data_IF_192438290447
#
_entry.id   IF_192438290447
#
_cell.length_a   1.000
_cell.length_b   1.000
_cell.length_c   1.000
_cell.angle_alpha   90.00
_cell.angle_beta   90.00
_cell.angle_gamma   90.00
#
_symmetry.space_group_name_H-M   'P 1'
#
loop_
_entity.id
_entity.type
_entity.pdbx_description
1 polymer ?
#
# COMPACT_ATOMS: atom_id res chain seq x y z
N UNK A 1 14.97 -3.28 -11.16
CA UNK A 1 13.87 -3.30 -9.70
C UNK A 1 13.86 -2.19 -9.23
N UNK A 2 14.02 -1.94 -7.88
CA UNK A 2 12.83 -1.07 -7.23
C UNK A 2 13.60 0.40 -7.42
N UNK A 3 14.78 0.52 -7.51
CA UNK A 3 16.01 1.58 -8.05
C UNK A 3 15.02 2.74 -8.88
N UNK A 4 13.77 2.75 -9.39
CA UNK A 4 13.76 3.88 -9.99
C UNK A 4 12.33 4.49 -9.08
N UNK A 5 11.57 3.05 -8.13
CA UNK A 5 10.57 3.58 -7.01
C UNK A 5 11.31 4.11 -5.92
N UNK A 6 12.43 4.10 -5.89
CA UNK A 6 13.05 4.74 -4.76
C UNK A 6 13.40 6.02 -4.95
N UNK A 7 14.27 6.27 -6.39
CA UNK A 7 14.71 7.75 -6.58
C UNK A 7 13.60 8.58 -6.85
N UNK A 8 12.27 8.04 -7.09
CA UNK A 8 11.11 8.88 -7.27
C UNK A 8 10.29 9.39 -5.83
N UNK A 9 10.40 8.27 -4.88
CA UNK A 9 10.27 8.70 -3.24
C UNK A 9 11.04 9.37 -2.97
N UNK A 10 12.25 9.51 -3.29
CA UNK A 10 13.13 9.81 -2.47
C UNK A 10 13.08 11.52 -3.11
N UNK A 11 13.13 11.72 -4.23
CA UNK A 11 12.34 13.17 -5.03
C UNK A 11 11.60 13.49 -4.56
N UNK A 12 10.38 12.85 -4.07
CA UNK A 12 9.07 13.97 -3.28
C UNK A 12 9.34 14.14 -2.10
N UNK A 13 10.27 13.38 -1.55
CA UNK A 13 10.34 13.75 -0.33
C UNK A 13 11.25 15.05 0.18
N UNK A 14 11.83 15.73 -0.68
CA UNK A 14 12.90 16.68 -1.05
C UNK A 14 12.14 17.89 -1.16
N UNK A 15 10.67 17.49 -1.10
CA UNK A 15 9.86 18.62 -1.07
C UNK A 15 9.35 18.91 0.38
N UNK A 16 9.90 18.07 1.48
CA UNK A 16 9.09 18.04 2.59
C UNK A 16 7.93 18.03 2.74
N UNK A 17 7.43 16.69 2.19
CA UNK A 17 5.85 16.97 2.15
C UNK A 17 5.21 15.90 3.72
N UNK A 18 4.00 16.21 3.93
CA UNK A 18 3.23 16.17 5.30
C UNK A 18 2.46 14.76 4.51
N UNK A 19 2.49 14.67 3.51
CA UNK A 19 1.47 13.84 2.67
C UNK A 19 2.22 13.24 1.47
N UNK A 20 2.22 12.06 1.63
CA UNK A 20 2.66 11.36 0.24
C UNK A 20 1.89 10.75 -0.50
N UNK A 21 1.48 10.87 -1.48
CA UNK A 21 0.45 10.09 -2.56
C UNK A 21 1.39 9.68 -3.40
N UNK A 22 1.03 8.15 -3.33
CA UNK A 22 2.19 6.71 -3.94
C UNK A 22 1.08 5.75 -5.04
N UNK A 23 1.08 5.46 -5.90
CA UNK A 23 0.37 5.15 -7.21
C UNK A 23 0.76 4.15 -7.02
N UNK A 24 0.37 2.10 -6.68
CA UNK A 24 0.75 1.31 -7.62
C UNK A 24 2.28 1.29 -6.86
N UNK A 25 2.94 1.60 -6.19
CA UNK A 25 4.01 1.89 -6.15
C UNK A 25 5.40 0.46 -6.43
N UNK A 26 4.64 -0.44 -5.83
CA UNK A 26 5.13 -2.52 -6.14
C UNK A 26 4.94 -2.86 -7.97
N UNK A 27 4.36 -2.05 -8.60
CA UNK A 27 3.80 -2.69 -10.13
C UNK A 27 5.24 -2.95 -10.44
N UNK A 28 4.53 -4.25 -10.94
CA UNK A 28 5.79 -4.79 -11.69
C UNK A 28 7.28 -5.60 -11.01
N UNK A 29 7.52 -5.31 -10.16
CA UNK A 29 8.12 -5.65 -9.17
C UNK A 29 8.31 -6.73 -8.61
N UNK A 30 9.74 -7.63 -8.70
CA UNK A 30 9.38 -8.91 -7.78
C UNK A 30 9.38 -8.91 -6.11
N UNK A 31 8.79 -9.88 -5.76
CA UNK A 31 7.60 -10.04 -4.49
C UNK A 31 8.98 -9.40 -3.31
N UNK A 32 10.33 -9.62 -3.39
CA UNK A 32 11.62 -9.26 -2.34
C UNK A 32 11.23 -7.97 -2.58
N UNK A 33 11.91 -7.53 -4.04
CA UNK A 33 11.73 -6.01 -3.24
C UNK A 33 10.62 -5.08 -3.69
N UNK A 34 9.42 -5.73 -3.56
CA UNK A 34 7.97 -5.34 -3.38
C UNK A 34 8.16 -4.85 -1.79
N UNK A 35 8.58 -6.22 -1.14
CA UNK A 35 8.73 -5.80 0.39
C UNK A 35 9.67 -4.96 1.02
N UNK A 36 11.00 -4.94 0.07
CA UNK A 36 11.31 -3.81 0.52
C UNK A 36 11.20 -2.42 0.24
N UNK A 37 10.17 -2.04 -0.70
CA UNK A 37 9.98 -0.66 -0.77
C UNK A 37 8.73 -0.14 0.12
N UNK A 38 7.81 -1.16 -0.23
CA UNK A 38 6.43 -0.64 1.14
C UNK A 38 7.07 -1.16 2.62
N UNK A 39 8.29 -1.29 2.92
CA UNK A 39 9.29 -1.13 4.06
C UNK A 39 9.88 0.12 4.37
N UNK A 40 10.04 0.43 3.16
CA UNK A 40 10.53 1.62 2.91
C UNK A 40 9.12 3.24 3.43
N UNK A 41 8.17 2.64 2.65
CA UNK A 41 7.14 3.20 2.51
C UNK A 41 7.23 3.62 4.26
N UNK A 42 6.54 2.22 4.86
CA UNK A 42 5.89 2.10 6.40
C UNK A 42 6.93 2.96 7.59
N UNK A 43 8.70 3.02 7.35
CA UNK A 43 9.49 3.82 7.64
C UNK A 43 8.77 5.49 7.63
N UNK A 44 8.52 6.03 6.57
CA UNK A 44 7.99 7.20 6.79
C UNK A 44 7.24 8.18 7.74
N UNK A 45 6.30 7.13 8.13
CA UNK A 45 5.71 7.76 8.84
C UNK A 45 6.48 8.10 10.09
N UNK A 46 7.44 7.18 10.52
CA UNK A 46 8.18 7.75 11.63
C UNK A 46 9.31 9.16 11.54
N UNK A 47 8.84 9.90 10.45
CA UNK A 47 9.62 11.07 9.63
C UNK A 47 8.29 11.78 9.75
N UNK A 48 7.33 11.68 9.88
CA UNK A 48 6.27 12.13 9.87
C UNK A 48 5.17 12.80 8.79
N UNK A 49 6.02 12.04 7.98
CA UNK A 49 5.10 12.13 6.66
C UNK A 49 4.14 11.11 6.90
N UNK A 50 2.85 11.27 6.71
CA UNK A 50 1.44 10.55 6.28
C UNK A 50 1.39 9.82 4.88
N UNK A 51 1.65 9.10 4.44
CA UNK A 51 0.94 8.42 3.01
C UNK A 51 -0.21 7.59 2.81
N UNK A 52 -0.40 7.81 1.73
CA UNK A 52 -1.88 7.46 0.51
C UNK A 52 -1.34 6.35 -0.16
N UNK A 53 -1.23 5.39 0.04
CA UNK A 53 -0.86 4.45 -0.89
C UNK A 53 -2.04 3.71 -1.43
N UNK A 54 -1.94 3.31 -3.07
CA UNK A 54 -2.65 2.60 -4.25
C UNK A 54 -2.07 1.66 -4.48
N UNK A 55 -2.46 0.37 -3.94
CA UNK A 55 -2.21 -1.13 -4.13
C UNK A 55 -3.39 -1.97 -5.05
N UNK A 56 -2.62 -2.43 -5.91
CA UNK A 56 -3.30 -3.64 -5.92
C UNK A 56 -3.33 -4.98 -4.90
N UNK A 57 -1.44 -4.86 -4.64
CA UNK A 57 -1.02 -6.28 -3.94
C UNK A 57 -1.45 -5.85 -2.47
N UNK A 58 -2.77 -6.63 -2.20
CA UNK A 58 -3.29 -5.90 -1.03
C UNK A 58 -3.49 -6.77 0.01
N UNK A 59 -2.25 -7.80 0.55
CA UNK A 59 -1.63 -8.40 1.53
C UNK A 59 -0.47 -7.93 1.73
N UNK A 60 0.05 -6.94 0.77
CA UNK A 60 1.46 -6.67 1.28
C UNK A 60 1.18 -5.02 1.67
N UNK A 61 0.18 -4.63 1.13
CA UNK A 61 -0.30 -3.17 1.43
C UNK A 61 -0.87 -3.03 2.79
N UNK A 62 -1.58 -3.62 3.28
CA UNK A 62 -2.41 -4.19 4.45
C UNK A 62 -0.90 -4.43 5.49
N UNK A 63 -0.15 -5.43 5.34
CA UNK A 63 0.77 -5.29 6.40
C UNK A 63 2.15 -3.94 6.58
N UNK A 64 1.45 -2.88 5.62
CA UNK A 64 2.35 -1.95 5.96
C UNK A 64 1.59 -0.77 6.29
N UNK A 65 -0.08 -0.79 6.09
CA UNK A 65 -0.81 0.33 6.67
C UNK A 65 -1.21 0.46 7.72
N UNK A 66 -1.74 1.64 8.36
CA UNK A 66 -2.61 1.33 9.33
C UNK A 66 -4.22 1.22 8.66
N UNK A 67 -4.60 1.91 8.35
CA UNK A 67 -5.95 2.31 8.01
C UNK A 67 -6.15 1.50 6.16
N UNK A 68 -6.87 1.06 6.08
CA UNK A 68 -7.43 0.78 4.71
C UNK A 68 -8.77 0.81 4.32
N UNK A 69 -8.83 0.86 2.46
CA UNK A 69 -10.37 0.94 2.25
C UNK A 69 -10.19 0.20 1.04
N UNK A 70 -11.43 -0.52 0.87
CA UNK A 70 -10.90 -1.45 -0.20
C UNK A 70 -12.27 -0.72 -1.41
N UNK A 71 -11.74 -0.38 -2.51
CA UNK A 71 -12.50 -0.04 -3.62
C UNK A 71 -13.24 -0.98 -4.77
N UNK A 72 -14.00 -1.11 -5.21
CA UNK A 72 -14.47 -2.25 -6.08
C UNK A 72 -15.71 -1.35 -6.62
N UNK A 73 -15.08 -1.08 -8.19
CA UNK A 73 -16.76 -0.51 -8.77
C UNK A 73 -16.67 0.78 -8.66
N UNK A 74 -15.51 1.60 -8.13
CA UNK A 74 -15.53 3.08 -7.82
C UNK A 74 -15.92 3.81 -6.22
N UNK A 75 -16.54 2.91 -5.83
CA UNK A 75 -16.99 2.48 -4.37
C UNK A 75 -16.05 1.87 -3.12
N UNK A 76 -16.04 2.46 -1.78
CA UNK A 76 -15.53 1.74 -1.01
C UNK A 76 -16.76 0.31 0.13
N UNK A 77 -16.29 -0.40 -0.67
CA UNK A 77 -16.70 -1.53 0.11
C UNK A 77 -16.66 -2.19 1.39
N UNK A 78 -15.22 -1.58 1.68
CA UNK A 78 -14.81 -2.19 3.43
C UNK A 78 -13.91 -1.36 3.09
N UNK A 79 -13.59 -0.91 4.72
CA UNK A 79 -13.08 -0.06 5.50
C UNK A 79 -12.81 -0.52 6.85
N UNK A 80 -11.18 0.02 7.42
CA UNK A 80 -11.20 -0.06 8.58
C UNK A 80 -9.55 -0.07 9.25
N UNK A 81 -9.03 -0.71 10.25
CA UNK A 81 -7.94 -1.06 10.86
C UNK A 81 -6.93 -1.87 9.87
N UNK A 82 -6.22 -1.77 9.01
CA UNK A 82 -5.60 -2.92 8.26
C UNK A 82 -5.39 -4.36 8.89
N UNK A 83 -4.81 -4.05 10.51
CA UNK A 83 -4.77 -5.29 11.19
C UNK A 83 -6.00 -6.46 11.03
N UNK A 84 -7.24 -5.54 11.05
CA UNK A 84 -8.86 -6.25 11.65
C UNK A 84 -8.90 -6.92 9.83
N UNK A 85 -8.49 -5.93 8.91
CA UNK A 85 -8.90 -6.26 7.56
C UNK A 85 -8.23 -7.56 7.24
N UNK A 86 -6.81 -7.70 7.59
CA UNK A 86 -5.80 -8.84 7.11
C UNK A 86 -6.70 -10.05 7.55
N UNK A 87 -7.06 -9.94 8.77
CA UNK A 87 -7.92 -11.24 9.19
C UNK A 87 -9.17 -11.62 9.20
N UNK A 88 -9.74 -10.73 8.37
CA UNK A 88 -11.20 -10.62 7.90
C UNK A 88 -11.59 -11.41 7.07
N UNK A 89 -12.43 -12.40 7.27
CA UNK A 89 -12.52 -13.48 6.41
C UNK A 89 -13.27 -13.14 4.96
N UNK A 90 -13.72 -11.92 5.28
CA UNK A 90 -13.96 -11.61 3.45
C UNK A 90 -12.95 -10.94 2.59
N UNK A 91 -11.50 -10.55 3.37
CA UNK A 91 -10.88 -9.84 2.46
C UNK A 91 -10.31 -11.21 2.47
N UNK A 92 -9.71 -11.87 2.95
CA UNK A 92 -9.06 -13.26 3.02
C UNK A 92 -9.47 -14.06 1.42
N UNK A 93 -10.55 -14.29 1.85
CA UNK A 93 -11.17 -15.07 0.49
C UNK A 93 -11.16 -14.52 -0.86
N UNK A 94 -11.74 -12.83 -0.60
CA UNK A 94 -12.17 -12.36 -2.03
C UNK A 94 -10.77 -11.60 -2.46
N UNK A 95 -9.77 -11.18 -1.74
CA UNK A 95 -8.66 -9.95 -2.50
C UNK A 95 -7.46 -10.69 -1.77
N UNK A 96 -6.90 -11.71 -0.90
CA UNK A 96 -5.73 -12.26 -0.49
C UNK A 96 -5.84 -13.24 -0.94
N UNK A 97 -6.74 -14.52 -0.88
CA UNK A 97 -6.72 -15.98 -1.32
C UNK A 97 -6.52 -16.28 -3.00
N UNK A 98 -7.13 -15.57 -3.95
CA UNK A 98 -7.86 -15.86 -5.05
C UNK A 98 -6.86 -15.33 -6.40
N UNK A 99 -6.15 -14.41 -5.73
CA UNK A 99 -5.58 -13.20 -6.54
C UNK A 99 -6.24 -12.31 -7.52
N UNK A 100 -7.44 -12.15 -6.55
CA UNK A 100 -8.12 -10.54 -7.36
C UNK A 100 -7.67 -9.66 -6.64
N UNK A 101 -7.49 -8.43 -7.50
CA UNK A 101 -6.96 -7.08 -6.98
C UNK A 101 -7.95 -6.39 -6.07
N UNK A 102 -7.59 -5.83 -5.20
CA UNK A 102 -8.55 -4.93 -4.53
C UNK A 102 -7.92 -3.54 -5.51
N UNK A 103 -8.61 -2.53 -5.38
CA UNK A 103 -8.21 -1.46 -6.43
C UNK A 103 -7.37 -0.25 -5.83
N UNK A 104 -7.73 -0.10 -4.15
CA UNK A 104 -7.28 0.81 -3.26
C UNK A 104 -6.78 0.13 -1.56
N UNK A 105 -5.80 0.72 -1.25
CA UNK A 105 -5.26 0.55 0.41
C UNK A 105 -4.88 1.63 0.44
N UNK A 106 -5.51 2.46 1.65
CA UNK A 106 -4.63 3.30 1.99
C UNK A 106 -4.43 3.27 3.41
#
# INVERSE_FOLDING_TARGET
GGERQMLAIGRALMARPRLLLLDEPSLGLAPLIVREVLQVVAGLRDHGVSVLLVEQNARAALKVADRAYVLEMGAVALSGAARELLHDRRIIDTYLGMGRSAEAVA
#
